data_IF_461089175890
#
_entry.id   IF_461089175890
#
_cell.length_a   1.000
_cell.length_b   1.000
_cell.length_c   1.000
_cell.angle_alpha   90.00
_cell.angle_beta   90.00
_cell.angle_gamma   90.00
#
_symmetry.space_group_name_H-M   'P 1'
#
loop_
_entity.id
_entity.type
_entity.pdbx_description
1 polymer ?
#
# COMPACT_ATOMS: atom_id res chain seq x y z
N UNK A 1 -7.07 -2.61 -27.25
CA UNK A 1 -8.15 -3.51 -27.51
C UNK A 1 -8.98 -3.99 -28.82
N UNK A 2 -9.15 -2.58 -29.39
CA UNK A 2 -9.63 -2.52 -30.59
C UNK A 2 -8.99 -2.48 -32.18
N UNK A 3 -7.66 -2.14 -31.71
CA UNK A 3 -6.76 -2.12 -32.59
C UNK A 3 -6.39 -3.78 -32.44
N UNK A 4 -6.23 -4.47 -31.37
CA UNK A 4 -5.60 -5.85 -31.71
C UNK A 4 -6.46 -7.02 -32.35
N UNK A 5 -7.71 -6.47 -32.30
CA UNK A 5 -8.98 -7.07 -33.55
C UNK A 5 -8.12 -7.22 -34.84
N UNK A 6 -7.61 -6.30 -35.17
CA UNK A 6 -6.82 -5.77 -36.52
C UNK A 6 -6.35 -7.21 -37.00
N UNK A 7 -5.44 -7.78 -35.69
CA UNK A 7 -4.35 -9.01 -36.12
C UNK A 7 -4.78 -9.75 -37.15
N UNK A 8 -6.45 -10.19 -36.78
CA UNK A 8 -7.06 -11.71 -37.38
C UNK A 8 -7.19 -11.41 -38.67
N UNK A 9 -7.98 -10.24 -39.14
CA UNK A 9 -7.76 -10.05 -41.28
C UNK A 9 -6.58 -9.73 -41.17
N UNK A 10 -5.88 -8.89 -41.13
CA UNK A 10 -4.27 -9.09 -41.43
C UNK A 10 -3.69 -10.21 -41.45
N UNK A 11 -3.81 -11.51 -40.33
CA UNK A 11 -3.32 -13.10 -40.47
C UNK A 11 -4.14 -13.35 -42.20
N UNK A 12 -5.31 -13.41 -42.07
CA UNK A 12 -6.21 -13.90 -43.18
C UNK A 12 -5.82 -13.44 -44.24
N UNK A 13 -5.36 -12.19 -44.05
CA UNK A 13 -5.03 -10.85 -45.38
C UNK A 13 -3.23 -11.72 -46.34
N UNK A 14 -2.80 -12.23 -45.17
CA UNK A 14 -1.38 -13.11 -45.44
C UNK A 14 -1.45 -13.99 -45.91
N UNK A 15 -2.71 -15.05 -46.14
CA UNK A 15 -3.13 -16.37 -46.62
C UNK A 15 -3.43 -15.87 -48.52
N UNK A 16 -3.61 -14.63 -48.72
CA UNK A 16 -4.31 -14.01 -49.51
C UNK A 16 -3.30 -13.50 -50.55
N UNK A 17 -2.38 -12.51 -50.13
CA UNK A 17 -1.74 -11.67 -50.36
C UNK A 17 -0.22 -11.80 -49.35
N UNK A 18 0.67 -12.38 -49.71
CA UNK A 18 1.82 -12.44 -48.44
C UNK A 18 2.47 -10.85 -48.00
N UNK A 19 2.81 -10.33 -48.71
CA UNK A 19 3.51 -9.35 -48.66
C UNK A 19 2.59 -8.29 -48.24
N UNK A 20 1.01 -7.97 -48.63
CA UNK A 20 0.41 -6.62 -48.16
C UNK A 20 -0.17 -7.37 -46.81
N UNK A 21 -0.02 -8.89 -46.30
CA UNK A 21 -0.16 -9.21 -45.25
C UNK A 21 0.79 -8.73 -44.22
N UNK A 22 2.25 -9.23 -44.65
CA UNK A 22 3.33 -9.47 -43.92
C UNK A 22 3.66 -7.50 -43.44
N UNK A 23 3.18 -6.84 -44.41
CA UNK A 23 3.75 -5.26 -44.78
C UNK A 23 2.60 -4.75 -43.39
N UNK A 24 1.45 -5.22 -42.96
CA UNK A 24 0.36 -4.88 -42.53
C UNK A 24 0.22 -5.12 -41.04
N UNK A 25 0.87 -6.58 -41.50
CA UNK A 25 1.04 -7.06 -39.71
C UNK A 25 2.36 -5.95 -38.76
N UNK A 26 3.68 -5.94 -39.91
CA UNK A 26 5.18 -4.99 -39.55
C UNK A 26 4.45 -3.72 -38.93
N UNK A 27 3.76 -3.43 -39.62
CA UNK A 27 2.98 -1.86 -39.33
C UNK A 27 2.13 -1.89 -37.69
N UNK A 28 1.28 -2.65 -37.82
CA UNK A 28 0.35 -2.72 -36.50
C UNK A 28 1.38 -3.07 -35.62
N UNK A 29 2.12 -4.22 -35.27
CA UNK A 29 3.19 -4.51 -34.33
C UNK A 29 4.08 -3.14 -34.07
N UNK A 30 4.53 -2.43 -34.97
CA UNK A 30 5.38 -1.44 -34.85
C UNK A 30 4.86 -0.17 -34.19
N UNK A 31 3.11 0.64 -34.71
CA UNK A 31 2.85 1.14 -33.89
C UNK A 31 2.21 0.52 -32.22
N UNK A 32 2.28 -0.94 -32.17
CA UNK A 32 1.65 -1.54 -30.35
C UNK A 32 2.64 -1.26 -29.95
N UNK A 33 3.78 -1.50 -30.33
CA UNK A 33 4.86 -1.20 -29.82
C UNK A 33 5.28 -0.19 -29.01
N UNK A 34 5.10 1.22 -30.00
CA UNK A 34 5.40 2.66 -29.68
C UNK A 34 4.31 3.03 -28.78
N UNK A 35 3.03 2.43 -28.71
CA UNK A 35 1.92 3.37 -28.10
C UNK A 35 1.98 2.06 -26.68
N UNK A 36 2.61 1.18 -26.45
CA UNK A 36 2.77 0.45 -25.43
C UNK A 36 4.23 1.43 -24.50
N UNK A 37 4.83 1.71 -25.06
CA UNK A 37 6.05 2.50 -24.32
C UNK A 37 5.34 3.68 -24.16
N UNK A 38 4.55 4.37 -24.68
CA UNK A 38 3.84 5.83 -24.17
C UNK A 38 3.02 5.66 -22.95
N UNK A 39 2.31 4.71 -23.27
CA UNK A 39 1.53 4.26 -22.16
C UNK A 39 2.29 3.78 -21.08
N UNK A 40 2.78 2.95 -21.12
CA UNK A 40 3.49 2.42 -20.29
C UNK A 40 4.38 3.15 -19.51
N UNK A 41 5.04 4.82 -19.90
CA UNK A 41 5.47 5.85 -19.13
C UNK A 41 4.65 6.13 -18.34
N UNK A 42 3.46 6.44 -18.52
CA UNK A 42 2.49 7.08 -17.51
C UNK A 42 2.15 6.22 -16.39
N UNK A 43 2.00 5.11 -16.53
CA UNK A 43 1.91 3.82 -16.06
C UNK A 43 2.77 3.32 -14.57
N UNK A 44 3.83 3.42 -14.94
CA UNK A 44 4.76 2.59 -13.95
C UNK A 44 5.14 3.58 -12.49
N UNK A 45 4.91 4.98 -12.65
CA UNK A 45 4.89 5.33 -11.39
C UNK A 45 3.97 4.83 -10.42
N UNK A 46 2.61 4.54 -11.00
CA UNK A 46 1.05 4.39 -9.96
C UNK A 46 1.75 2.56 -10.06
N UNK A 47 2.68 2.19 -10.75
CA UNK A 47 2.54 0.36 -10.39
C UNK A 47 3.91 0.21 -8.89
N UNK A 48 4.16 1.43 -9.34
CA UNK A 48 5.65 1.40 -7.32
C UNK A 48 4.76 1.30 -6.36
N UNK A 49 3.64 2.72 -6.57
CA UNK A 49 2.42 2.59 -5.31
C UNK A 49 1.34 1.69 -5.65
N UNK A 50 1.16 1.32 -6.23
CA UNK A 50 0.58 -0.23 -6.11
C UNK A 50 1.04 -1.53 -5.21
N UNK A 51 3.07 -1.35 -5.72
CA UNK A 51 3.13 -2.14 -4.64
C UNK A 51 3.54 -2.24 -3.30
N UNK A 52 3.16 -0.71 -3.06
CA UNK A 52 3.30 -0.46 -1.47
C UNK A 52 2.06 -1.20 -1.14
N UNK A 53 0.69 -0.55 -1.84
CA UNK A 53 -0.45 -1.21 -1.38
C UNK A 53 -0.53 -2.76 -1.06
N UNK A 54 0.19 -3.74 -1.79
CA UNK A 54 0.16 -4.91 -1.46
C UNK A 54 1.38 -5.63 -0.83
N UNK A 55 2.44 -4.49 -0.02
CA UNK A 55 3.08 -5.09 0.45
C UNK A 55 2.29 -4.58 2.33
N UNK A 56 1.78 -3.47 2.10
CA UNK A 56 1.14 -3.44 2.97
C UNK A 56 -0.19 -4.43 3.84
N UNK A 57 -1.10 -5.12 2.66
CA UNK A 57 -2.03 -6.08 2.61
C UNK A 57 -1.32 -7.42 3.49
N UNK A 58 -0.03 -7.60 2.59
CA UNK A 58 0.48 -8.80 3.10
C UNK A 58 0.93 -8.44 4.45
N UNK A 59 1.86 -7.45 5.05
CA UNK A 59 2.26 -7.38 6.10
C UNK A 59 1.25 -7.10 7.52
N UNK A 60 0.04 -6.64 6.86
CA UNK A 60 -1.15 -6.64 8.11
C UNK A 60 -1.34 -8.10 7.70
N UNK A 61 -1.53 -8.80 6.84
CA UNK A 61 -1.88 -10.31 6.99
C UNK A 61 -1.40 -11.45 7.77
N UNK A 62 0.07 -11.08 8.01
CA UNK A 62 1.08 -11.98 8.43
C UNK A 62 1.15 -10.95 10.44
N UNK A 63 1.08 -10.32 10.33
CA UNK A 63 0.94 -9.79 11.85
C UNK A 63 -1.06 -10.06 12.45
N UNK A 64 -1.56 -10.32 11.52
CA UNK A 64 -2.87 -10.64 12.42
C UNK A 64 -2.97 -11.93 12.74
N UNK A 65 -1.86 -13.15 12.30
CA UNK A 65 -1.84 -14.54 12.22
C UNK A 65 -1.09 -14.16 13.90
N UNK A 66 -0.31 -13.06 14.77
CA UNK A 66 -0.13 -13.57 15.81
C UNK A 66 -1.12 -13.48 16.93
N UNK A 67 -1.49 -14.10 18.09
CA UNK A 67 -2.26 -14.25 18.96
C UNK A 67 -2.28 -13.23 19.92
N UNK A 68 -2.48 -12.07 20.09
CA UNK A 68 -2.64 -10.75 21.12
C UNK A 68 -4.27 -11.10 21.53
N UNK A 69 -4.30 -11.32 22.74
CA UNK A 69 -5.76 -11.11 23.02
C UNK A 69 -6.29 -9.88 23.11
N UNK A 70 -5.62 -8.76 23.49
CA UNK A 70 -5.92 -7.28 23.67
C UNK A 70 -6.12 -6.74 21.77
N UNK A 71 -5.71 -7.13 20.95
CA UNK A 71 -5.65 -6.76 19.59
C UNK A 71 -7.01 -7.29 18.81
N UNK A 72 -7.68 -8.15 19.78
CA UNK A 72 -8.48 -9.35 18.46
C UNK A 72 -9.41 -9.15 18.10
N UNK A 73 -9.92 -7.50 18.06
CA UNK A 73 -11.15 -7.01 17.43
C UNK A 73 -10.41 -6.58 15.75
N UNK A 74 -9.19 -5.63 16.70
CA UNK A 74 -8.55 -5.27 15.17
C UNK A 74 -7.97 -6.17 14.08
N UNK A 75 -7.48 -7.47 15.06
CA UNK A 75 -7.22 -8.23 14.02
C UNK A 75 -8.19 -9.25 13.20
N UNK A 76 -9.25 -8.71 13.54
CA UNK A 76 -10.63 -9.61 12.83
C UNK A 76 -11.02 -8.50 11.62
N UNK A 77 -10.93 -7.06 12.02
CA UNK A 77 -11.00 -6.32 10.79
C UNK A 77 -10.28 -5.92 9.77
N UNK A 78 -8.70 -6.35 10.49
CA UNK A 78 -7.64 -6.64 9.75
C UNK A 78 -7.96 -7.78 8.40
N UNK A 79 -8.28 -9.03 8.86
CA UNK A 79 -8.75 -10.08 8.21
C UNK A 79 -9.55 -9.80 7.33
N UNK A 80 -10.74 -8.89 7.51
CA UNK A 80 -12.20 -8.84 6.52
C UNK A 80 -11.70 -8.26 5.33
N UNK A 81 -10.94 -6.80 5.55
CA UNK A 81 -10.10 -6.20 4.75
C UNK A 81 -9.45 -6.57 4.12
N UNK A 82 -8.39 -7.15 4.90
CA UNK A 82 -7.40 -8.13 3.39
C UNK A 82 -7.86 -9.08 2.68
N UNK A 83 -8.70 -9.82 3.09
CA UNK A 83 -9.58 -10.78 2.49
C UNK A 83 -10.39 -10.21 1.19
N UNK A 84 -11.16 -8.88 1.47
CA UNK A 84 -11.66 -7.62 0.23
C UNK A 84 -10.41 -7.71 -1.08
N UNK A 85 -9.64 -7.57 -0.62
CA UNK A 85 -8.27 -6.96 -1.09
C UNK A 85 -7.44 -8.30 -1.76
N UNK A 86 -8.04 -9.75 -1.74
CA UNK A 86 -7.50 -10.60 -2.27
C UNK A 86 -7.31 -10.88 -3.84
N UNK A 87 -8.34 -10.89 -4.17
CA UNK A 87 -7.83 -10.62 -5.85
C UNK A 87 -7.55 -9.41 -6.23
N UNK A 88 -7.09 -7.91 -5.65
CA UNK A 88 -6.76 -6.95 -6.29
C UNK A 88 -4.90 -7.44 -5.91
N UNK A 89 -4.94 -8.65 -4.97
CA UNK A 89 -3.36 -8.81 -4.76
C UNK A 89 -3.09 -10.04 -6.07
N UNK A 90 -3.94 -10.97 -6.14
CA UNK A 90 -3.63 -12.19 -7.26
C UNK A 90 -3.46 -11.12 -8.63
N UNK A 91 -4.12 -9.89 -8.84
CA UNK A 91 -3.50 -9.32 -10.24
C UNK A 91 -2.43 -8.93 -10.13
N UNK A 92 -2.35 -7.89 -9.16
CA UNK A 92 -1.23 -7.43 -8.93
C UNK A 92 0.23 -7.99 -8.98
N UNK A 93 0.16 -9.50 -8.62
CA UNK A 93 1.46 -10.55 -8.80
C UNK A 93 1.26 -10.60 -9.81
N UNK A 94 0.52 -10.75 -10.80
CA UNK A 94 0.82 -10.52 -12.17
C UNK A 94 1.56 -9.57 -13.03
N UNK A 95 1.26 -8.51 -12.57
CA UNK A 95 1.77 -7.26 -13.02
C UNK A 95 3.37 -7.13 -12.58
N UNK A 96 2.89 -7.11 -11.16
CA UNK A 96 4.47 -7.20 -10.85
C UNK A 96 5.32 -8.09 -11.10
N UNK A 97 4.98 -9.08 -11.53
CA UNK A 97 6.00 -10.24 -12.04
C UNK A 97 6.61 -10.44 -13.46
N UNK A 98 5.48 -9.05 -13.93
CA UNK A 98 5.41 -9.35 -15.51
C UNK A 98 6.72 -7.66 -16.17
N UNK A 99 6.59 -6.95 -15.01
CA UNK A 99 6.72 -5.63 -14.92
C UNK A 99 8.84 -5.63 -15.31
N UNK A 100 9.78 -6.70 -14.68
CA UNK A 100 10.97 -6.77 -15.41
C UNK A 100 10.94 -7.42 -16.29
N UNK A 101 11.71 -7.17 -17.06
CA UNK A 101 12.72 -7.96 -17.93
C UNK A 101 12.90 -8.78 -17.66
N UNK A 102 12.89 -9.96 -17.34
CA UNK A 102 13.74 -11.04 -16.52
C UNK A 102 14.92 -10.82 -18.06
N UNK A 103 16.08 -10.96 -17.70
CA UNK A 103 17.43 -10.88 -18.11
C UNK A 103 18.00 -11.90 -17.60
N UNK A 104 17.22 -13.31 -17.81
CA UNK A 104 17.57 -14.48 -17.58
C UNK A 104 18.39 -15.28 -18.69
N UNK A 105 17.96 -14.38 -19.99
CA UNK A 105 18.51 -15.27 -21.08
C UNK A 105 17.51 -15.77 -21.65
N UNK A 106 16.23 -16.75 -20.56
CA UNK A 106 15.53 -17.77 -21.75
C UNK A 106 15.08 -16.95 -22.34
N UNK A 107 15.24 -17.34 -24.47
CA UNK A 107 14.39 -17.31 -25.42
C UNK A 107 12.89 -16.87 -25.38
N UNK A 108 12.32 -17.88 -24.44
CA UNK A 108 10.65 -17.78 -24.58
C UNK A 108 10.63 -16.90 -23.31
N UNK A 109 11.14 -16.26 -22.49
CA UNK A 109 10.60 -15.26 -21.90
C UNK A 109 10.97 -13.84 -22.39
N UNK A 110 11.64 -13.82 -23.09
CA UNK A 110 12.14 -12.28 -24.40
C UNK A 110 10.80 -12.72 -25.08
N UNK A 111 10.80 -13.76 -25.77
CA UNK A 111 8.87 -13.75 -26.62
C UNK A 111 7.71 -13.23 -25.92
N UNK A 112 8.01 -13.97 -24.93
CA UNK A 112 6.74 -13.73 -23.96
C UNK A 112 6.68 -12.29 -23.80
N UNK A 113 7.03 -11.35 -23.59
CA UNK A 113 7.54 -9.97 -23.51
C UNK A 113 7.12 -9.37 -24.58
N UNK A 114 7.55 -9.89 -25.72
CA UNK A 114 7.37 -9.18 -26.69
C UNK A 114 5.72 -9.65 -26.95
N UNK A 115 4.96 -10.50 -26.10
CA UNK A 115 4.07 -10.38 -27.11
C UNK A 115 3.14 -10.05 -26.09
N UNK A 116 3.37 -9.63 -24.37
CA UNK A 116 2.98 -8.73 -23.51
C UNK A 116 2.82 -7.20 -24.44
N UNK A 117 4.07 -7.00 -24.76
CA UNK A 117 3.90 -5.55 -25.79
C UNK A 117 3.01 -5.56 -26.75
N UNK A 118 2.92 -6.31 -27.65
CA UNK A 118 2.56 -6.62 -28.29
C UNK A 118 0.45 -6.28 -28.20
N UNK A 119 0.48 -7.11 -27.49
CA UNK A 119 -1.23 -7.24 -26.80
C UNK A 119 -1.47 -6.05 -26.05
N UNK A 120 -0.59 -5.33 -25.22
CA UNK A 120 -0.70 -4.63 -23.80
C UNK A 120 -1.33 -5.11 -22.88
N UNK A 121 -0.60 -6.40 -23.06
CA UNK A 121 -1.18 -7.26 -21.12
C UNK A 121 -0.88 -6.61 -20.01
N UNK A 122 -0.03 -6.37 -19.48
CA UNK A 122 0.45 -5.46 -18.83
C UNK A 122 -0.66 -4.26 -18.26
N UNK A 123 -0.57 -3.41 -19.18
CA UNK A 123 -1.69 -2.33 -19.10
C UNK A 123 -2.67 -2.39 -19.25
N UNK A 124 -3.90 -3.46 -19.78
CA UNK A 124 -5.19 -4.38 -19.39
C UNK A 124 -5.17 -4.86 -17.84
N UNK A 125 -3.90 -5.58 -17.37
CA UNK A 125 -4.21 -5.67 -15.60
C UNK A 125 -4.11 -4.67 -14.68
N UNK A 126 -3.25 -3.24 -15.32
CA UNK A 126 -2.84 -2.34 -14.67
C UNK A 126 -4.23 -1.85 -14.47
N UNK A 127 -4.98 -1.76 -15.65
CA UNK A 127 -6.70 -1.15 -15.48
C UNK A 127 -7.50 -1.46 -14.20
N UNK A 128 -7.12 -3.21 -14.68
CA UNK A 128 -8.06 -4.07 -13.95
C UNK A 128 -7.59 -3.87 -12.30
N UNK A 129 -6.55 -3.83 -12.15
CA UNK A 129 -6.07 -3.69 -10.82
C UNK A 129 -6.68 -2.35 -10.23
N UNK A 130 -6.90 -1.53 -10.74
CA UNK A 130 -6.97 0.08 -10.62
C UNK A 130 -8.55 -0.01 -10.13
N UNK A 131 -9.33 -0.40 -11.24
CA UNK A 131 -11.03 -0.86 -11.32
C UNK A 131 -11.34 -1.54 -9.41
N UNK A 132 -10.45 -2.58 -9.34
CA UNK A 132 -10.60 -3.64 -7.98
C UNK A 132 -10.14 -2.44 -6.68
N UNK A 133 -8.90 -1.60 -6.43
CA UNK A 133 -8.39 -1.01 -5.44
C UNK A 133 -9.66 0.19 -5.09
N UNK A 134 -10.35 0.79 -6.85
CA UNK A 134 -11.23 1.52 -6.30
C UNK A 134 -12.34 1.56 -5.53
N UNK A 135 -12.68 -0.05 -5.69
CA UNK A 135 -13.77 -0.61 -5.31
C UNK A 135 -13.54 -0.95 -3.86
N UNK A 136 -12.51 -0.97 -3.40
CA UNK A 136 -12.49 -1.09 -1.88
C UNK A 136 -11.00 -0.33 -1.49
N UNK A 137 -11.28 1.12 -1.66
CA UNK A 137 -10.24 1.97 -0.97
C UNK A 137 -10.64 2.38 0.37
N UNK A 138 -12.11 2.01 0.86
CA UNK A 138 -12.38 2.23 2.19
C UNK A 138 -11.31 0.89 2.89
N UNK A 139 -11.52 -0.27 2.18
CA UNK A 139 -10.93 -1.53 2.95
C UNK A 139 -9.14 -1.32 2.87
N UNK A 140 -8.63 -0.44 2.04
CA UNK A 140 -7.42 0.26 2.27
C UNK A 140 -6.96 1.62 3.55
N UNK A 141 -7.60 2.31 3.24
CA UNK A 141 -8.13 3.48 4.33
C UNK A 141 -7.89 2.56 6.03
N UNK A 142 -8.89 1.66 6.04
CA UNK A 142 -9.35 0.81 7.51
C UNK A 142 -7.72 -0.23 7.75
N UNK A 143 -7.05 -0.84 6.67
CA UNK A 143 -5.90 -1.09 6.90
C UNK A 143 -5.04 -0.15 7.42
N UNK A 144 -4.71 1.03 6.57
CA UNK A 144 -3.86 1.87 7.01
C UNK A 144 -4.02 2.10 8.83
N UNK A 145 -5.25 2.42 9.11
CA UNK A 145 -5.73 3.43 10.12
C UNK A 145 -5.32 2.03 11.75
N UNK A 146 -5.69 0.47 11.44
CA UNK A 146 -5.73 -0.27 11.98
C UNK A 146 -4.26 -0.77 12.25
N UNK A 147 -3.36 -0.59 11.27
CA UNK A 147 -2.26 -0.69 11.21
C UNK A 147 -0.86 0.44 11.87
N UNK A 148 -1.78 1.32 11.60
CA UNK A 148 -1.05 2.62 12.50
C UNK A 148 -1.51 2.79 13.77
N UNK A 149 -2.38 2.12 14.06
CA UNK A 149 -3.38 2.04 15.60
C UNK A 149 -2.11 1.09 16.46
N UNK A 150 -2.29 -0.13 15.62
CA UNK A 150 -1.11 -1.10 16.04
C UNK A 150 0.40 -0.30 16.70
N UNK A 151 0.95 0.15 15.63
CA UNK A 151 2.61 0.84 15.38
C UNK A 151 2.16 1.53 16.56
N UNK A 152 1.19 2.66 16.57
CA UNK A 152 1.19 3.59 17.97
C UNK A 152 1.69 2.66 18.74
N UNK A 153 0.99 1.74 19.06
CA UNK A 153 0.11 1.56 20.66
C UNK A 153 1.72 0.66 21.32
N UNK A 154 2.28 -0.37 20.09
CA UNK A 154 4.21 -0.65 20.18
C UNK A 154 4.86 0.50 20.40
N UNK A 155 5.05 1.90 19.85
CA UNK A 155 5.72 2.48 19.67
C UNK A 155 5.84 3.15 21.34
N UNK A 156 4.39 3.27 21.74
CA UNK A 156 4.00 4.33 23.26
C UNK A 156 4.69 3.02 23.95
N UNK A 157 4.31 1.65 24.08
CA UNK A 157 4.70 0.56 25.03
C UNK A 157 6.09 0.57 25.04
N UNK A 158 7.20 0.51 24.04
CA UNK A 158 8.50 0.60 24.02
C UNK A 158 9.12 1.90 24.49
N UNK A 159 8.71 3.39 24.67
CA UNK A 159 8.84 4.37 25.17
C UNK A 159 8.82 4.03 26.28
N UNK A 160 7.57 3.49 27.08
CA UNK A 160 7.63 3.49 28.07
C UNK A 160 8.20 2.78 28.69
N UNK A 161 8.55 1.33 28.15
CA UNK A 161 9.74 0.72 28.50
C UNK A 161 11.23 0.89 28.95
N UNK A 162 11.27 1.83 28.24
CA UNK A 162 12.43 2.33 28.08
C UNK A 162 13.04 3.57 29.36
N UNK A 163 11.68 4.17 29.42
CA UNK A 163 11.83 5.17 30.72
C UNK A 163 12.53 4.95 32.47
N UNK A 164 13.54 5.33 32.58
CA UNK A 164 14.18 4.56 33.63
C UNK A 164 13.60 5.23 35.15
N UNK A 165 12.98 6.32 34.83
CA UNK A 165 12.40 7.45 36.00
C UNK A 165 11.17 6.83 35.90
N UNK A 166 10.04 5.89 35.13
CA UNK A 166 8.83 6.15 35.58
C UNK A 166 7.97 6.36 34.44
N UNK A 167 6.71 6.29 34.40
CA UNK A 167 5.58 6.63 33.74
C UNK A 167 4.07 6.89 34.53
N UNK A 168 3.50 7.55 33.94
CA UNK A 168 2.17 7.72 34.78
C UNK A 168 1.09 8.15 33.28
N UNK A 169 -0.25 7.29 33.39
CA UNK A 169 -1.41 7.72 33.36
C UNK A 169 -1.64 9.04 33.30
N UNK A 170 -1.96 10.31 33.06
CA UNK A 170 -2.99 11.09 33.51
C UNK A 170 -3.87 10.96 34.04
N UNK A 171 -4.88 11.54 35.14
CA UNK A 171 -6.11 11.29 35.21
C UNK A 171 -6.64 12.87 34.89
N UNK A 172 -7.74 12.67 33.71
CA UNK A 172 -8.76 13.54 33.69
C UNK A 172 -9.98 13.69 34.55
N UNK A 173 -10.82 14.70 34.98
CA UNK A 173 -11.43 14.95 35.42
C UNK A 173 -12.62 15.66 34.45
N UNK A 174 -13.50 15.30 34.58
CA UNK A 174 -14.82 15.94 33.49
C UNK A 174 -14.95 17.21 34.31
N UNK A 175 -16.14 17.86 32.64
CA UNK A 175 -16.27 19.86 33.55
C UNK A 175 -17.00 19.65 33.98
N UNK A 176 -17.83 19.81 35.38
CA UNK A 176 -18.97 19.84 35.83
C UNK A 176 -19.21 19.60 37.38
N UNK A 177 -17.98 18.77 38.17
CA UNK A 177 -18.05 18.32 39.17
C UNK A 177 -17.74 19.18 40.42
N UNK A 178 -18.22 20.82 40.25
CA UNK A 178 -18.46 21.50 40.90
C UNK A 178 -17.25 22.07 41.88
N UNK A 179 -16.23 21.95 41.56
CA UNK A 179 -14.94 22.52 41.99
C UNK A 179 -13.75 22.60 40.81
N UNK A 180 -13.44 23.90 40.39
CA UNK A 180 -11.72 23.80 39.78
C UNK A 180 -10.90 23.13 40.08
N UNK A 181 -10.80 21.99 39.67
CA UNK A 181 -9.71 21.41 39.74
C UNK A 181 -8.11 21.88 39.42
N UNK A 182 -7.31 21.67 39.93
CA UNK A 182 -5.66 21.80 39.48
C UNK A 182 -4.92 21.00 38.95
N UNK A 183 -4.42 21.71 37.96
CA UNK A 183 -3.67 20.87 37.02
C UNK A 183 -2.83 20.39 38.44
N UNK A 184 -2.47 19.21 38.63
CA UNK A 184 -1.10 18.56 39.25
C UNK A 184 -0.43 17.72 38.95
N UNK A 185 0.99 17.96 38.63
CA UNK A 185 2.15 17.66 38.04
C UNK A 185 3.33 17.14 39.56
N UNK A 186 3.25 15.89 39.50
CA UNK A 186 3.89 15.50 40.91
C UNK A 186 5.47 15.15 40.69
N UNK A 187 6.32 15.21 40.54
CA UNK A 187 8.03 14.82 40.23
C UNK A 187 8.30 14.90 38.17
N UNK A 188 7.49 15.32 37.70
CA UNK A 188 7.49 14.97 36.27
C UNK A 188 9.00 15.76 35.79
N UNK A 189 9.56 15.07 34.69
CA UNK A 189 10.50 15.10 34.09
C UNK A 189 10.58 14.94 32.67
N UNK A 190 11.73 15.90 32.09
CA UNK A 190 11.92 15.72 30.82
C UNK A 190 12.65 14.11 30.41
N UNK A 191 11.41 13.37 29.43
CA UNK A 191 12.10 11.95 29.55
C UNK A 191 13.73 11.90 28.63
N UNK A 192 13.44 13.14 27.72
CA UNK A 192 15.17 12.86 26.73
C UNK A 192 16.66 13.34 27.28
N UNK A 193 15.93 13.91 28.58
CA UNK A 193 17.35 13.88 29.34
C UNK A 193 17.94 12.73 29.93
N UNK A 194 19.56 12.88 30.02
CA UNK A 194 20.18 11.82 30.41
C UNK A 194 20.04 12.28 32.21
N UNK A 195 19.93 12.83 32.87
CA UNK A 195 20.15 13.21 34.50
C UNK A 195 18.34 14.29 34.57
N UNK A 196 17.31 13.92 34.34
CA UNK A 196 16.53 14.62 34.33
C UNK A 196 16.22 15.24 36.14
N UNK A 197 15.99 16.86 36.36
CA UNK A 197 15.79 17.09 37.27
C UNK A 197 14.30 16.76 37.50
N UNK A 198 13.40 16.28 38.76
CA UNK A 198 12.02 16.26 38.85
C UNK A 198 11.32 17.42 39.69
N UNK A 199 10.61 17.62 38.74
CA UNK A 199 9.92 19.43 39.15
C UNK A 199 8.45 18.68 39.33
N UNK A 200 7.86 19.73 40.44
CA UNK A 200 6.12 19.24 41.15
C UNK A 200 5.46 20.77 40.73
N UNK A 201 4.57 20.95 40.23
CA UNK A 201 3.77 22.34 40.21
C UNK A 201 2.14 21.89 39.95
N UNK A 202 1.64 22.49 40.97
CA UNK A 202 -0.20 23.06 41.33
C UNK A 202 0.30 24.34 40.72
N UNK A 203 -1.51 23.90 39.55
CA UNK A 203 -1.96 25.36 39.13
C UNK A 203 -3.22 25.55 38.97
N UNK A 204 -4.17 26.24 39.50
CA UNK A 204 -4.94 26.20 39.36
C UNK A 204 -6.08 27.07 37.78
N UNK A 205 -5.06 28.14 37.59
CA UNK A 205 -5.33 28.78 36.41
C UNK A 205 -4.43 28.58 35.42
N UNK A 206 -4.28 28.84 34.01
CA UNK A 206 -3.48 29.04 33.35
C UNK A 206 -1.77 28.81 33.60
N UNK A 207 -0.86 28.01 33.03
CA UNK A 207 0.72 28.45 33.47
C UNK A 207 0.91 28.15 32.08
N UNK A 208 2.10 29.21 31.88
CA UNK A 208 3.25 28.77 30.73
C UNK A 208 4.43 28.24 31.21
N UNK A 209 4.64 27.01 31.00
CA UNK A 209 6.17 26.58 31.58
C UNK A 209 7.22 26.74 30.14
N UNK A 210 8.22 27.71 30.73
CA UNK A 210 9.27 28.01 29.79
C UNK A 210 10.61 26.97 29.73
#
# INVERSE_FOLDING_TARGET
ILLDLLFVPLIIACFINASVGLAGLAGLISYNIVSYFGKKKIIDPYITSFAYVCRLVHSCEEISKVDIPVCRKEWQEIQKSCKALENMQRVAGFVMSGGGVNMNGNPLDILMDYVKMAFHIDIIFFYRMLKELRLHISDVDQLVTQAGSVETAICIASFRTSLKNGWCVPQLFEEGEGKEKPLKLEEGYHPLLEHPVKNSITALKGVLLT
#
